data_IF_784643251221
#
_entry.id   IF_784643251221
#
_cell.length_a   1.000
_cell.length_b   1.000
_cell.length_c   1.000
_cell.angle_alpha   90.00
_cell.angle_beta   90.00
_cell.angle_gamma   90.00
#
_symmetry.space_group_name_H-M   'P 1'
#
loop_
_entity.id
_entity.type
_entity.pdbx_description
1 polymer ?
#
# COMPACT_ATOMS: atom_id res chain seq x y z
N UNK A 1 -0.53 23.20 -14.38
CA UNK A 1 -0.71 22.49 -13.14
C UNK A 1 0.63 21.82 -12.98
N UNK A 2 2.03 22.18 -12.50
CA UNK A 2 2.96 22.44 -12.21
C UNK A 2 4.06 21.68 -11.09
N UNK A 3 3.86 20.74 -10.81
CA UNK A 3 4.72 19.54 -10.31
C UNK A 3 4.34 18.50 -11.24
N UNK A 4 5.62 18.32 -12.48
CA UNK A 4 5.58 17.29 -12.79
C UNK A 4 6.44 15.83 -12.06
N UNK A 5 6.28 15.06 -11.05
CA UNK A 5 6.60 14.20 -10.54
C UNK A 5 6.59 12.76 -10.91
N UNK A 6 5.50 12.78 -12.10
CA UNK A 6 5.49 11.67 -12.93
C UNK A 6 6.61 11.57 -13.38
N UNK A 7 7.72 12.43 -14.55
CA UNK A 7 8.93 12.17 -15.29
C UNK A 7 10.11 12.23 -14.02
N UNK A 8 9.95 12.45 -13.17
CA UNK A 8 10.75 11.65 -11.97
C UNK A 8 10.45 10.63 -11.38
N UNK A 9 9.16 10.10 -10.94
CA UNK A 9 9.04 8.61 -10.80
C UNK A 9 9.31 7.93 -11.90
N UNK A 10 9.24 8.24 -13.10
CA UNK A 10 9.62 7.54 -14.51
C UNK A 10 10.71 7.12 -14.63
N UNK A 11 11.43 7.53 -14.08
CA UNK A 11 13.35 8.02 -14.28
C UNK A 11 13.51 6.80 -13.20
N UNK A 12 12.97 6.86 -12.48
CA UNK A 12 13.33 6.32 -10.58
C UNK A 12 13.03 4.59 -11.32
N UNK A 13 11.15 4.49 -11.56
CA UNK A 13 11.18 3.06 -12.17
C UNK A 13 11.55 2.31 -12.90
N UNK A 14 11.85 2.92 -13.84
CA UNK A 14 13.00 2.51 -15.16
C UNK A 14 14.18 2.37 -14.75
N UNK A 15 14.77 3.03 -13.83
CA UNK A 15 15.93 2.57 -13.35
C UNK A 15 16.21 1.63 -12.15
N UNK A 16 14.72 1.14 -11.67
CA UNK A 16 14.69 -0.08 -10.90
C UNK A 16 14.16 -1.17 -11.76
N UNK A 17 13.55 -0.90 -12.76
CA UNK A 17 12.58 -2.12 -13.39
C UNK A 17 13.23 -2.57 -14.92
N UNK A 18 13.76 -1.19 -15.13
CA UNK A 18 14.11 -1.40 -16.61
C UNK A 18 13.34 -1.22 -17.74
N UNK A 19 11.89 -1.16 -17.24
CA UNK A 19 11.03 -0.24 -18.57
C UNK A 19 10.31 0.36 -17.89
N UNK A 20 9.47 0.92 -19.10
CA UNK A 20 8.76 2.34 -18.52
C UNK A 20 7.31 1.74 -17.65
N UNK A 21 6.67 2.99 -16.77
CA UNK A 21 5.65 2.37 -16.34
C UNK A 21 4.08 2.76 -17.21
N UNK A 22 4.47 3.21 -18.00
CA UNK A 22 3.51 3.35 -19.06
C UNK A 22 3.61 1.95 -20.52
N UNK A 23 4.70 0.98 -20.15
CA UNK A 23 4.78 -0.08 -20.97
C UNK A 23 3.87 -1.50 -19.97
N UNK A 24 4.14 -1.06 -18.67
CA UNK A 24 3.19 -2.35 -17.75
C UNK A 24 1.95 -2.28 -17.69
N UNK A 25 1.51 -3.74 -18.06
CA UNK A 25 0.84 -4.35 -18.59
C UNK A 25 0.52 -5.03 -17.37
N UNK A 26 -0.51 -5.32 -16.51
CA UNK A 26 -1.30 -6.23 -15.62
C UNK A 26 -1.57 -7.18 -16.56
N UNK A 27 -0.72 -8.30 -16.33
CA UNK A 27 -1.25 -9.57 -17.27
C UNK A 27 -1.41 -10.60 -15.98
N UNK A 28 -2.32 -11.48 -15.84
CA UNK A 28 -2.58 -12.27 -14.89
C UNK A 28 -1.70 -13.38 -15.57
N UNK A 29 -1.07 -14.29 -14.56
CA UNK A 29 0.13 -15.27 -14.73
C UNK A 29 1.52 -14.90 -15.33
N UNK A 30 2.00 -13.36 -16.06
CA UNK A 30 3.31 -12.96 -16.42
C UNK A 30 3.79 -12.20 -15.34
N UNK A 31 2.93 -11.19 -14.96
CA UNK A 31 3.30 -10.34 -13.30
C UNK A 31 4.05 -11.28 -12.23
N UNK A 32 4.82 -10.31 -11.63
CA UNK A 32 5.00 -11.17 -10.13
C UNK A 32 3.67 -10.42 -9.22
N UNK A 33 3.30 -11.52 -8.71
CA UNK A 33 2.13 -11.28 -7.74
C UNK A 33 0.83 -11.18 -7.96
N UNK A 34 0.48 -11.24 -9.64
CA UNK A 34 -0.61 -11.45 -10.19
C UNK A 34 -1.52 -12.23 -10.97
N UNK A 35 -1.25 -13.86 -10.07
CA UNK A 35 -2.14 -14.87 -10.15
C UNK A 35 -2.72 -14.85 -8.53
N UNK A 36 -3.49 -15.70 -8.96
CA UNK A 36 -4.75 -16.20 -7.41
C UNK A 36 -3.76 -16.82 -6.86
N UNK A 37 -2.87 -17.89 -7.22
CA UNK A 37 -2.51 -18.77 -6.57
C UNK A 37 -1.11 -17.74 -5.59
N UNK A 38 -0.66 -17.06 -6.21
CA UNK A 38 0.53 -15.82 -5.69
C UNK A 38 -0.22 -15.50 -4.25
N UNK A 39 -1.40 -14.69 -4.51
CA UNK A 39 -2.43 -13.92 -3.65
C UNK A 39 -2.88 -15.14 -2.64
N UNK A 40 -3.33 -16.12 -3.07
CA UNK A 40 -3.59 -16.90 -1.84
C UNK A 40 -2.46 -17.94 -0.82
N UNK A 41 -1.53 -17.84 -1.53
CA UNK A 41 -0.68 -18.90 -0.96
C UNK A 41 0.36 -17.70 -0.06
N UNK A 42 0.16 -16.47 -0.07
CA UNK A 42 0.32 -15.25 0.69
C UNK A 42 -0.36 -14.52 1.57
N UNK A 43 -1.36 -15.13 1.47
CA UNK A 43 -2.15 -14.95 2.71
C UNK A 43 -3.02 -16.15 3.88
N UNK A 44 -2.27 -17.12 2.94
CA UNK A 44 -2.32 -18.01 3.55
C UNK A 44 -0.91 -18.09 4.94
N UNK A 45 0.27 -18.03 3.65
CA UNK A 45 1.43 -17.78 4.74
C UNK A 45 1.54 -16.74 5.77
N UNK A 46 0.62 -15.69 5.12
CA UNK A 46 0.08 -14.24 6.31
C UNK A 46 -0.07 -14.70 7.70
N UNK A 47 -1.57 -15.79 7.69
CA UNK A 47 -2.33 -15.96 8.68
C UNK A 47 -1.37 -17.27 9.40
N UNK A 48 -0.63 -18.02 8.92
CA UNK A 48 0.40 -19.19 9.74
C UNK A 48 1.45 -17.75 10.42
N UNK A 49 1.64 -17.30 9.57
CA UNK A 49 3.09 -16.66 10.17
C UNK A 49 2.70 -15.89 11.70
N UNK A 50 1.30 -15.11 11.26
CA UNK A 50 0.76 -14.61 12.74
C UNK A 50 0.23 -15.74 13.76
N UNK A 51 -0.53 -17.03 13.38
CA UNK A 51 -0.04 -17.36 14.34
C UNK A 51 0.51 -18.24 15.00
N UNK A 52 1.66 -18.97 13.92
CA UNK A 52 3.04 -19.15 14.45
C UNK A 52 3.88 -18.26 15.35
N UNK A 53 3.73 -17.16 15.02
CA UNK A 53 4.80 -15.77 15.59
C UNK A 53 3.79 -15.80 17.13
N UNK A 54 2.58 -16.03 17.20
CA UNK A 54 1.81 -15.51 18.75
C UNK A 54 2.30 -16.90 19.42
N UNK A 55 2.41 -17.85 18.78
CA UNK A 55 2.68 -19.20 19.64
C UNK A 55 3.82 -19.26 20.28
N UNK A 56 4.71 -18.86 19.04
CA UNK A 56 6.28 -18.82 19.54
C UNK A 56 7.07 -17.66 20.65
N UNK A 57 6.12 -16.80 20.48
CA UNK A 57 6.62 -15.78 21.54
C UNK A 57 5.96 -15.78 22.83
N UNK A 58 4.73 -17.15 22.86
CA UNK A 58 4.44 -17.24 23.93
C UNK A 58 4.88 -17.40 25.46
N UNK A 59 6.09 -18.09 24.94
CA UNK A 59 7.21 -18.49 26.18
C UNK A 59 8.46 -17.03 26.03
N UNK A 60 8.24 -16.40 25.34
CA UNK A 60 9.61 -15.43 25.19
C UNK A 60 9.57 -13.74 25.53
N UNK A 61 10.46 -13.53 25.79
CA UNK A 61 10.61 -11.97 26.54
C UNK A 61 10.43 -11.02 24.70
N UNK A 62 9.96 -9.66 25.03
CA UNK A 62 9.86 -8.97 23.84
C UNK A 62 10.81 -8.00 23.30
N UNK A 63 10.98 -8.73 21.39
CA UNK A 63 12.05 -8.10 21.07
C UNK A 63 12.01 -6.61 20.72
N UNK A 64 13.38 -5.62 21.56
CA UNK A 64 13.41 -4.42 21.70
C UNK A 64 14.12 -3.92 19.97
N UNK A 65 13.30 -4.30 18.96
CA UNK A 65 13.03 -3.83 17.52
C UNK A 65 12.92 -2.00 17.21
N UNK A 66 13.17 -1.81 18.51
CA UNK A 66 13.05 0.00 17.94
C UNK A 66 13.08 0.64 16.40
N UNK A 67 14.64 0.41 16.56
CA UNK A 67 15.15 1.06 15.14
C UNK A 67 14.76 0.58 14.05
N UNK A 68 14.52 -0.84 13.77
CA UNK A 68 13.56 -1.42 12.67
C UNK A 68 12.77 -0.80 12.46
N UNK A 69 11.56 -0.64 13.59
CA UNK A 69 10.51 -0.54 13.80
C UNK A 69 10.06 0.91 13.25
N UNK A 70 11.04 2.03 13.67
CA UNK A 70 11.13 3.53 12.84
C UNK A 70 11.33 3.31 11.66
N UNK A 71 12.37 2.22 11.10
CA UNK A 71 13.15 2.85 9.90
C UNK A 71 11.71 2.55 9.12
N UNK A 72 10.56 1.14 9.04
CA UNK A 72 9.62 0.48 8.27
C UNK A 72 8.53 1.88 8.70
N UNK A 73 8.56 2.34 9.79
CA UNK A 73 7.22 2.88 9.62
C UNK A 73 7.56 4.58 8.60
N UNK A 74 8.59 4.91 8.76
CA UNK A 74 8.87 6.17 8.26
C UNK A 74 9.12 5.62 6.24
N UNK A 75 9.71 4.66 6.26
CA UNK A 75 9.47 4.03 4.74
C UNK A 75 7.89 4.16 4.34
N UNK A 76 7.17 3.31 5.28
CA UNK A 76 5.54 3.14 5.08
C UNK A 76 4.98 4.60 4.40
N UNK A 77 5.34 5.87 5.46
CA UNK A 77 5.32 6.71 5.09
C UNK A 77 5.37 8.04 3.97
N UNK A 78 6.69 7.64 3.58
CA UNK A 78 7.06 8.02 2.41
C UNK A 78 6.81 7.22 1.33
N UNK A 79 6.32 5.73 1.01
CA UNK A 79 6.24 5.75 0.26
C UNK A 79 4.25 5.65 0.42
N UNK A 80 3.66 5.70 1.10
CA UNK A 80 2.49 6.47 0.89
C UNK A 80 1.97 7.53 0.84
N UNK A 81 3.31 8.28 0.37
CA UNK A 81 2.82 9.94 0.96
C UNK A 81 2.88 10.39 -0.81
N UNK A 82 4.10 9.48 -1.64
CA UNK A 82 4.80 9.44 -2.66
C UNK A 82 3.35 8.59 -3.32
N UNK A 83 3.00 7.86 -3.59
CA UNK A 83 1.64 7.27 -4.27
C UNK A 83 0.73 7.97 -3.84
N UNK A 84 0.36 8.86 -2.68
CA UNK A 84 -1.16 9.87 -2.62
C UNK A 84 -0.89 11.11 -3.59
N UNK A 85 0.57 11.79 -3.81
CA UNK A 85 0.77 12.80 -4.18
C UNK A 85 0.95 12.52 -6.11
N UNK A 86 1.50 11.30 -6.38
CA UNK A 86 1.25 10.97 -7.72
C UNK A 86 -0.05 10.37 -8.10
N UNK A 87 -0.84 9.98 -7.28
CA UNK A 87 -2.73 9.83 -7.62
C UNK A 87 -2.85 10.99 -8.15
N UNK A 88 -3.11 12.08 -6.72
CA UNK A 88 -3.69 13.24 -6.74
C UNK A 88 -2.92 14.36 -8.51
N UNK A 89 -2.07 13.66 -8.55
CA UNK A 89 -1.52 14.57 -9.96
C UNK A 89 -1.96 14.02 -11.10
N UNK A 90 -2.36 12.82 -11.27
CA UNK A 90 -3.39 12.28 -12.28
C UNK A 90 -4.55 12.66 -12.56
N UNK A 91 -5.09 12.38 -11.25
CA UNK A 91 -6.95 12.50 -11.03
C UNK A 91 -7.03 13.85 -10.99
N UNK A 92 -5.97 15.13 -10.34
CA UNK A 92 -6.74 16.18 -10.25
C UNK A 92 -6.94 17.06 -11.40
N UNK A 93 -6.42 17.23 -12.67
CA UNK A 93 -6.74 17.41 -14.29
C UNK A 93 -7.79 16.52 -14.31
N UNK A 94 -8.25 15.37 -14.69
CA UNK A 94 -9.49 14.92 -14.94
C UNK A 94 -10.52 14.85 -14.38
N UNK A 95 -10.71 15.19 -13.06
CA UNK A 95 -11.38 15.78 -12.05
C UNK A 95 -12.09 17.00 -12.66
N UNK A 96 -10.75 18.16 -12.92
CA UNK A 96 -11.12 18.94 -12.90
C UNK A 96 -11.25 19.80 -14.48
N UNK A 97 -11.18 18.63 -15.49
CA UNK A 97 -11.58 18.85 -16.82
C UNK A 97 -13.36 18.52 -17.18
N UNK A 98 -13.06 16.96 -16.60
CA UNK A 98 -14.68 16.09 -17.17
C UNK A 98 -15.11 16.11 -16.08
N UNK A 99 -15.25 16.69 -14.21
CA UNK A 99 -16.17 16.72 -13.68
C UNK A 99 -15.78 14.89 -12.71
N UNK A 100 -16.52 14.96 -11.60
CA UNK A 100 -16.26 13.99 -10.65
C UNK A 100 -16.67 12.73 -11.44
N UNK A 101 -17.93 12.84 -11.60
CA UNK A 101 -19.18 12.09 -12.00
C UNK A 101 -18.02 11.20 -13.17
N UNK A 102 -17.35 11.87 -13.95
CA UNK A 102 -16.75 11.48 -15.62
C UNK A 102 -15.22 10.37 -14.68
N UNK A 103 -14.84 11.01 -13.91
CA UNK A 103 -13.57 10.17 -13.33
C UNK A 103 -13.78 9.35 -12.29
N UNK A 104 -15.40 8.72 -12.22
CA UNK A 104 -15.71 7.96 -11.13
C UNK A 104 -16.15 6.88 -12.61
N UNK A 105 -16.96 7.01 -13.34
CA UNK A 105 -18.34 6.34 -13.81
C UNK A 105 -17.96 6.21 -15.31
N UNK A 106 -16.49 6.94 -15.62
CA UNK A 106 -15.89 6.70 -16.82
C UNK A 106 -14.66 5.63 -16.88
N UNK A 107 -14.32 5.10 -17.74
CA UNK A 107 -13.53 3.58 -17.38
C UNK A 107 -12.00 4.83 -17.98
N UNK A 108 -12.30 5.38 -19.04
CA UNK A 108 -10.88 6.06 -19.19
C UNK A 108 -10.68 7.13 -18.05
N UNK A 109 -11.71 7.48 -17.26
CA UNK A 109 -11.04 8.14 -16.14
C UNK A 109 -10.57 8.16 -15.22
N UNK A 110 -11.26 6.50 -14.68
CA UNK A 110 -10.43 6.22 -13.64
C UNK A 110 -9.45 5.00 -13.75
N UNK A 111 -8.97 4.53 -14.77
CA UNK A 111 -8.32 3.47 -15.51
C UNK A 111 -6.91 4.00 -16.52
N UNK A 112 -6.31 4.87 -16.32
CA UNK A 112 -5.03 5.04 -17.15
C UNK A 112 -3.88 4.42 -16.80
N UNK A 113 -3.03 4.09 -17.84
CA UNK A 113 -2.15 3.22 -18.14
C UNK A 113 -1.28 3.99 -16.73
N UNK A 114 -1.11 4.76 -16.40
CA UNK A 114 -0.17 5.62 -15.49
C UNK A 114 -1.00 5.38 -14.20
N UNK A 115 -2.37 5.80 -14.05
CA UNK A 115 -2.97 4.68 -12.77
C UNK A 115 -2.45 2.97 -12.54
N UNK A 116 -2.60 2.34 -13.50
CA UNK A 116 -2.47 0.76 -13.07
C UNK A 116 -1.02 0.54 -12.62
N UNK A 117 -0.27 1.40 -12.63
CA UNK A 117 1.05 1.32 -12.57
C UNK A 117 0.86 1.93 -10.51
N UNK A 118 0.25 2.58 -10.27
CA UNK A 118 -0.14 3.11 -9.22
C UNK A 118 -0.93 2.14 -8.38
N UNK A 119 -1.93 1.34 -9.38
CA UNK A 119 -2.30 0.89 -8.16
C UNK A 119 -2.23 -0.68 -7.67
N UNK A 120 -1.04 -1.18 -8.61
CA UNK A 120 0.65 -2.18 -9.04
C UNK A 120 0.74 -1.92 -7.09
N UNK A 121 1.38 -0.77 -7.28
CA UNK A 121 2.52 -0.03 -6.28
C UNK A 121 1.75 -0.14 -5.15
N UNK A 122 0.42 0.43 -4.86
CA UNK A 122 -0.28 0.68 -4.07
C UNK A 122 -0.48 -1.12 -3.24
N UNK A 123 -0.61 -1.86 -4.20
CA UNK A 123 -0.84 -3.43 -3.53
C UNK A 123 0.16 -3.97 -3.03
N UNK A 124 1.73 -3.71 -4.31
CA UNK A 124 2.84 -3.81 -3.38
C UNK A 124 3.05 -3.56 -1.86
N UNK A 125 2.40 -2.07 -1.64
CA UNK A 125 2.74 -1.60 -0.33
C UNK A 125 1.68 -2.07 0.56
N UNK A 126 0.60 -2.89 0.04
CA UNK A 126 -0.37 -3.48 1.04
C UNK A 126 0.37 -5.19 1.56
N UNK A 127 1.42 -5.67 0.78
CA UNK A 127 2.55 -6.71 1.16
C UNK A 127 3.98 -5.94 2.50
N UNK A 128 4.22 -4.79 2.43
CA UNK A 128 4.91 -4.26 3.42
C UNK A 128 4.24 -3.52 4.34
N UNK A 129 3.55 -3.32 4.67
CA UNK A 129 2.48 -3.27 5.72
C UNK A 129 1.77 -4.55 6.47
N UNK A 130 2.02 -5.50 6.08
CA UNK A 130 1.82 -7.37 6.35
C UNK A 130 3.30 -6.77 6.92
N UNK A 131 4.22 -6.47 7.35
CA UNK A 131 5.97 -6.94 8.48
C UNK A 131 5.49 -5.86 9.48
N UNK A 132 4.27 -4.56 9.28
CA UNK A 132 4.16 -4.01 10.91
C UNK A 132 3.14 -4.95 11.75
N UNK A 133 2.28 -6.42 10.99
CA UNK A 133 1.95 -7.00 11.94
C UNK A 133 3.20 -8.09 12.80
N UNK A 134 3.54 -8.02 11.83
CA UNK A 134 5.37 -9.12 12.55
C UNK A 134 6.14 -8.34 13.85
N UNK A 135 6.37 -6.98 13.33
CA UNK A 135 6.35 -5.97 14.65
C UNK A 135 5.91 -5.89 15.60
N UNK A 136 4.59 -5.85 15.55
CA UNK A 136 3.63 -5.84 16.35
C UNK A 136 3.20 -7.29 17.74
N UNK A 137 3.34 -8.63 16.86
CA UNK A 137 3.49 -9.80 17.83
C UNK A 137 5.26 -9.92 18.35
N UNK A 138 6.27 -9.94 17.43
CA UNK A 138 7.48 -9.72 17.85
C UNK A 138 7.85 -8.55 19.45
N UNK A 139 7.10 -7.54 19.52
CA UNK A 139 7.07 -6.97 20.46
C UNK A 139 6.26 -7.29 21.62
N UNK A 140 5.41 -8.27 21.36
CA UNK A 140 3.68 -8.71 22.49
C UNK A 140 3.52 -7.54 22.62
N UNK A 141 2.62 -7.03 21.70
CA UNK A 141 1.91 -5.74 21.67
C UNK A 141 0.52 -6.61 21.20
N UNK A 142 -0.53 -6.20 21.49
CA UNK A 142 -2.19 -6.47 21.17
C UNK A 142 -2.37 -6.73 20.09
N UNK A 143 -2.69 -7.61 19.20
CA UNK A 143 -3.14 -7.72 17.53
C UNK A 143 -4.15 -7.91 17.99
N UNK A 144 -5.15 -6.50 17.17
CA UNK A 144 -6.25 -6.68 17.68
C UNK A 144 -6.84 -7.98 16.35
N UNK A 145 -7.99 -8.54 16.52
CA UNK A 145 -8.45 -9.35 15.02
C UNK A 145 -8.78 -8.13 13.96
N UNK A 146 -9.25 -7.34 14.35
CA UNK A 146 -9.48 -6.22 13.57
C UNK A 146 -9.01 -5.94 12.19
N UNK A 147 -7.67 -5.66 13.27
CA UNK A 147 -6.09 -5.24 12.28
C UNK A 147 -5.58 -6.46 11.85
N UNK A 148 -5.52 -7.40 11.99
CA UNK A 148 -5.28 -8.72 11.24
C UNK A 148 -5.76 -8.93 10.26
N UNK A 149 -7.17 -8.88 10.60
CA UNK A 149 -8.49 -9.35 9.44
C UNK A 149 -8.38 -8.06 8.41
N UNK A 150 -8.64 -6.66 8.71
CA UNK A 150 -8.10 -5.63 7.48
C UNK A 150 -7.27 -5.59 6.64
N UNK A 151 -5.97 -5.85 7.51
CA UNK A 151 -4.81 -6.39 6.71
C UNK A 151 -4.85 -7.61 5.75
N UNK A 152 -5.57 -8.50 5.54
CA UNK A 152 -5.90 -9.48 5.02
C UNK A 152 -6.75 -9.36 3.81
N UNK A 153 -7.79 -8.60 4.25
CA UNK A 153 -8.66 -8.16 3.55
C UNK A 153 -8.40 -7.21 2.52
N UNK A 154 -7.73 -6.13 2.88
CA UNK A 154 -7.46 -4.79 1.99
C UNK A 154 -6.46 -5.05 0.98
N UNK A 155 -5.40 -6.33 1.24
CA UNK A 155 -4.76 -6.89 -0.01
C UNK A 155 -5.43 -7.91 -0.70
N UNK A 156 -6.68 -8.56 -0.27
CA UNK A 156 -7.58 -9.08 -1.22
C UNK A 156 -8.38 -8.16 -2.34
N UNK A 157 -8.87 -7.33 -1.62
CA UNK A 157 -9.61 -5.56 -2.73
C UNK A 157 -8.92 -5.78 -3.20
N UNK A 158 -7.41 -5.33 -3.19
CA UNK A 158 -6.72 -4.38 -4.14
C UNK A 158 -6.42 -5.69 -5.68
N UNK A 159 -6.61 -6.43 -4.92
CA UNK A 159 -6.08 -8.30 -6.10
C UNK A 159 -7.28 -8.50 -6.64
N UNK A 160 -8.54 -8.32 -6.41
CA UNK A 160 -9.91 -8.26 -6.69
C UNK A 160 -10.31 -6.74 -7.51
N UNK A 161 -9.87 -5.57 -6.96
CA UNK A 161 -9.84 -4.81 -7.78
C UNK A 161 -9.21 -4.58 -8.98
N UNK A 162 -7.63 -5.20 -8.99
CA UNK A 162 -6.38 -4.95 -10.24
C UNK A 162 -7.09 -6.06 -11.23
N UNK A 163 -7.88 -6.94 -10.70
CA UNK A 163 -8.55 -7.97 -12.10
C UNK A 163 -9.50 -7.81 -12.61
N UNK A 164 -10.27 -7.15 -11.79
CA UNK A 164 -11.90 -6.57 -12.05
C UNK A 164 -11.47 -5.13 -13.10
N UNK A 165 -10.52 -4.60 -13.11
CA UNK A 165 -10.35 -3.41 -14.27
C UNK A 165 -11.22 -2.32 -13.35
N UNK A 166 -11.45 -2.07 -12.03
CA UNK A 166 -12.97 -1.12 -11.30
C UNK A 166 -12.33 0.15 -11.43
N UNK A 167 -11.79 0.68 -12.41
CA UNK A 167 -12.38 2.88 -12.30
C UNK A 167 -12.31 3.24 -11.24
N UNK A 168 -13.61 2.71 -10.35
CA UNK A 168 -14.00 3.72 -8.88
C UNK A 168 -12.89 3.33 -7.90
N UNK A 169 -11.61 2.07 -8.05
CA UNK A 169 -10.63 1.76 -7.06
C UNK A 169 -10.12 3.12 -6.70
N UNK A 170 -9.96 4.01 -7.14
CA UNK A 170 -8.64 4.95 -6.87
C UNK A 170 -9.14 5.94 -5.23
N UNK A 171 -10.47 6.05 -5.51
CA UNK A 171 -11.49 6.48 -4.22
C UNK A 171 -10.81 5.98 -2.93
N UNK A 172 -11.30 4.56 -2.55
CA UNK A 172 -11.27 3.97 -1.43
C UNK A 172 -9.29 4.07 -1.03
N UNK A 173 -8.67 3.70 -2.37
CA UNK A 173 -7.47 3.59 -2.16
C UNK A 173 -6.13 5.05 -2.02
N UNK A 174 -7.14 6.38 -2.23
CA UNK A 174 -6.33 7.73 -2.06
C UNK A 174 -6.98 7.68 -0.48
N UNK A 175 -8.26 7.23 -0.28
CA UNK A 175 -8.41 7.52 1.26
C UNK A 175 -7.81 7.08 2.22
N UNK A 176 -7.43 5.47 1.54
CA UNK A 176 -6.47 4.98 2.40
C UNK A 176 -5.22 5.06 2.69
N UNK A 177 -4.63 5.52 1.71
CA UNK A 177 -3.01 6.21 1.43
C UNK A 177 -2.80 7.55 2.34
N UNK A 178 -4.07 8.42 2.46
CA UNK A 178 -4.05 9.57 3.37
C UNK A 178 -4.04 9.64 4.67
N UNK A 179 -4.96 8.54 5.24
CA UNK A 179 -5.32 7.45 6.21
C UNK A 179 -3.49 7.03 7.06
N UNK A 180 -2.82 6.26 5.76
CA UNK A 180 -1.84 5.97 6.30
C UNK A 180 -0.90 6.63 6.40
N UNK A 181 -0.75 7.80 5.84
CA UNK A 181 0.40 9.35 5.43
C UNK A 181 0.36 9.53 7.21
N UNK A 182 -0.73 9.98 7.34
CA UNK A 182 -1.09 10.41 8.78
C UNK A 182 -0.99 9.62 9.81
N UNK A 183 -1.29 8.46 9.29
CA UNK A 183 -1.23 7.07 10.53
C UNK A 183 0.18 6.64 11.00
N UNK A 184 1.38 6.15 10.12
CA UNK A 184 2.62 6.07 10.15
C UNK A 184 3.15 6.97 10.28
N UNK A 185 3.29 8.53 10.02
CA UNK A 185 3.66 9.52 10.69
C UNK A 185 3.30 9.38 12.17
N UNK A 186 2.58 9.52 12.50
CA UNK A 186 2.14 9.69 14.12
C UNK A 186 3.06 8.42 14.68
N UNK A 187 2.90 7.41 14.22
CA UNK A 187 4.02 6.31 14.78
C UNK A 187 5.51 6.51 14.65
N UNK A 188 5.92 6.64 13.67
CA UNK A 188 6.94 7.58 13.59
C UNK A 188 7.56 8.62 14.75
N UNK A 189 6.69 9.64 14.72
CA UNK A 189 7.20 10.28 16.10
C UNK A 189 6.97 10.18 17.25
N UNK A 190 6.11 9.27 17.67
CA UNK A 190 5.65 8.75 18.64
C UNK A 190 7.13 8.02 18.94
N UNK A 191 7.24 6.94 18.56
CA UNK A 191 8.68 5.97 18.50
C UNK A 191 9.96 7.34 18.63
N UNK A 192 9.67 8.61 18.43
CA UNK A 192 11.20 9.68 18.49
C UNK A 192 10.55 9.91 20.38
N UNK A 193 9.90 10.00 20.88
CA UNK A 193 9.26 10.19 22.21
C UNK A 193 8.25 11.43 22.24
N UNK A 194 8.01 12.04 20.50
CA UNK A 194 7.03 12.85 20.90
C UNK A 194 5.53 12.38 20.99
N UNK A 195 4.88 13.23 21.86
CA UNK A 195 3.73 12.83 22.12
C UNK A 195 2.68 14.09 21.49
N UNK A 196 2.61 13.42 20.41
CA UNK A 196 1.00 14.16 19.99
C UNK A 196 -0.03 14.49 20.50
N UNK A 197 -1.02 15.48 20.43
CA UNK A 197 -1.98 15.88 21.24
C UNK A 197 -3.46 15.45 20.96
N UNK A 198 -3.26 15.43 19.36
CA UNK A 198 -4.59 14.84 18.96
C UNK A 198 -4.60 13.03 18.66
#
# INVERSE_FOLDING_TARGET
FGLELWPIFEKAFTSIKGYKPQDFRFVPGKTPMATFKETATMLVCYYIIIFGGREFMRGREPFKLNFFFKVHNFYLTLISGLLLVLFVEQLLPEIVRNGIFHAVCAYEGGWTDKLVVLYYLNYLTKYLELIDTCFLFLKKKPLTFLHTYHHGATALLCFTQLLGHTAVSWVPITLNLMVHVVMYWYYFQAARGIRIWW
#
